data_IF_856392113715
#
_entry.id   IF_856392113715
#
_cell.length_a   1.000
_cell.length_b   1.000
_cell.length_c   1.000
_cell.angle_alpha   90.00
_cell.angle_beta   90.00
_cell.angle_gamma   90.00
#
_symmetry.space_group_name_H-M   'P 1'
#
loop_
_entity.id
_entity.type
_entity.pdbx_description
1 polymer ?
#
# COMPACT_ATOMS: atom_id res chain seq x y z
N UNK A 1 -69.11 -23.39 -25.42
CA UNK A 1 -68.36 -23.09 -24.66
C UNK A 1 -66.81 -23.72 -24.87
N UNK A 2 -66.14 -22.66 -25.46
CA UNK A 2 -64.74 -23.17 -26.17
C UNK A 2 -64.05 -22.30 -25.73
N UNK A 3 -62.21 -22.18 -25.09
CA UNK A 3 -61.44 -21.94 -24.21
C UNK A 3 -60.69 -20.70 -25.02
N UNK A 4 -60.30 -19.77 -24.37
CA UNK A 4 -59.43 -18.65 -24.26
C UNK A 4 -58.48 -19.00 -24.39
N UNK A 5 -57.49 -19.04 -25.20
CA UNK A 5 -55.99 -19.15 -25.53
C UNK A 5 -55.21 -17.72 -25.15
N UNK A 6 -54.59 -17.87 -23.73
CA UNK A 6 -53.54 -16.54 -23.35
C UNK A 6 -52.51 -17.17 -23.90
N UNK A 7 -51.53 -16.22 -24.96
CA UNK A 7 -50.24 -16.76 -24.94
C UNK A 7 -49.68 -15.57 -24.35
N UNK A 8 -48.98 -16.67 -23.38
CA UNK A 8 -48.02 -15.77 -23.04
C UNK A 8 -46.66 -15.57 -23.11
N UNK A 9 -46.23 -14.26 -23.67
CA UNK A 9 -45.06 -13.74 -24.23
C UNK A 9 -43.91 -13.79 -23.27
N UNK A 10 -43.25 -15.34 -23.19
CA UNK A 10 -41.81 -14.99 -22.58
C UNK A 10 -40.89 -14.23 -23.09
N UNK A 11 -40.73 -12.51 -22.23
CA UNK A 11 -39.82 -11.91 -22.48
C UNK A 11 -38.43 -12.23 -22.12
N UNK A 12 -37.93 -12.68 -23.26
CA UNK A 12 -36.23 -12.89 -22.70
C UNK A 12 -35.37 -11.90 -22.35
N UNK A 13 -35.05 -11.50 -20.84
CA UNK A 13 -34.25 -10.47 -20.53
C UNK A 13 -33.22 -11.01 -20.64
N UNK A 14 -32.37 -11.03 -21.91
CA UNK A 14 -30.64 -11.11 -21.76
C UNK A 14 -30.14 -10.23 -21.27
N UNK A 15 -29.85 -10.20 -19.73
CA UNK A 15 -28.83 -9.68 -19.14
C UNK A 15 -27.71 -9.90 -19.35
N UNK A 16 -27.29 -8.45 -20.22
CA UNK A 16 -25.60 -8.63 -20.60
C UNK A 16 -24.80 -8.20 -19.29
N UNK A 17 -24.34 -9.83 -18.81
CA UNK A 17 -23.45 -9.85 -18.08
C UNK A 17 -22.39 -8.94 -18.48
N UNK A 18 -22.36 -7.87 -17.96
CA UNK A 18 -20.78 -7.05 -18.29
C UNK A 18 -19.66 -7.51 -17.34
N UNK A 19 -19.15 -9.21 -18.19
CA UNK A 19 -17.83 -9.73 -17.88
C UNK A 19 -16.74 -8.93 -16.82
N UNK A 20 -17.06 -8.85 -15.67
CA UNK A 20 -16.07 -7.82 -14.97
C UNK A 20 -14.87 -7.87 -15.23
N UNK A 21 -14.17 -7.66 -15.94
CA UNK A 21 -12.64 -7.86 -16.32
C UNK A 21 -11.72 -8.18 -15.37
N UNK A 22 -11.80 -8.76 -14.79
CA UNK A 22 -10.68 -9.17 -14.02
C UNK A 22 -9.27 -8.50 -13.88
N UNK A 23 -8.83 -7.56 -13.10
CA UNK A 23 -7.94 -6.82 -13.02
C UNK A 23 -6.27 -7.79 -13.27
N UNK A 24 -6.07 -7.39 -14.49
CA UNK A 24 -4.66 -8.41 -14.99
C UNK A 24 -3.33 -7.96 -14.24
N UNK A 25 -2.75 -8.73 -13.57
CA UNK A 25 -1.47 -8.60 -13.06
C UNK A 25 -0.55 -7.69 -13.51
N UNK A 26 0.26 -6.60 -13.33
CA UNK A 26 1.29 -5.59 -13.92
C UNK A 26 1.94 -7.36 -14.14
N UNK A 27 2.52 -6.69 -15.89
CA UNK A 27 3.75 -7.41 -16.18
C UNK A 27 5.24 -6.74 -16.06
N UNK A 28 5.85 -7.77 -14.96
CA UNK A 28 7.27 -6.86 -14.58
C UNK A 28 8.39 -7.19 -15.94
N UNK A 29 8.33 -8.04 -16.81
CA UNK A 29 9.30 -8.18 -18.11
C UNK A 29 8.93 -7.40 -18.96
N UNK A 30 7.71 -6.39 -18.98
CA UNK A 30 7.13 -5.12 -20.33
C UNK A 30 7.88 -3.75 -19.13
N UNK A 31 9.20 -3.29 -19.53
CA UNK A 31 9.57 -2.10 -19.43
C UNK A 31 8.70 -1.11 -19.30
N UNK A 32 8.13 -1.10 -20.94
CA UNK A 32 7.05 0.36 -21.15
C UNK A 32 6.55 1.06 -19.81
N UNK A 33 6.61 2.13 -19.54
CA UNK A 33 6.19 2.93 -18.72
C UNK A 33 5.05 3.45 -18.84
N UNK A 34 3.86 2.73 -18.22
CA UNK A 34 2.67 3.06 -18.42
C UNK A 34 1.82 3.28 -16.91
N UNK A 35 0.65 3.64 -17.07
CA UNK A 35 -0.35 3.95 -15.73
C UNK A 35 -0.59 2.27 -15.33
N UNK A 36 -0.61 1.96 -13.53
CA UNK A 36 -1.06 1.01 -12.93
C UNK A 36 -1.78 0.58 -11.75
N UNK A 37 -2.53 0.04 -11.51
CA UNK A 37 -3.12 0.09 -9.87
C UNK A 37 -2.72 -0.26 -9.20
N UNK A 38 -2.49 -0.03 -8.08
CA UNK A 38 -1.75 -0.34 -7.11
C UNK A 38 -2.55 -0.36 -5.59
N UNK A 39 -3.07 -1.65 -5.25
CA UNK A 39 -4.32 -2.22 -3.96
C UNK A 39 -2.79 -2.56 -2.86
N UNK A 40 -3.39 -1.80 -1.50
CA UNK A 40 -2.60 -2.01 -0.30
C UNK A 40 -3.30 -2.19 0.48
N UNK A 41 -3.00 -3.56 1.64
CA UNK A 41 -3.42 -4.19 2.59
C UNK A 41 -3.87 -2.96 3.94
N UNK A 42 -4.14 -2.69 4.06
CA UNK A 42 -4.99 -1.31 4.82
C UNK A 42 -4.90 -1.57 6.44
N UNK A 43 -4.46 -2.09 7.33
CA UNK A 43 -5.22 -2.17 8.55
C UNK A 43 -5.61 -0.79 9.82
N UNK A 44 -6.89 -1.05 10.01
CA UNK A 44 -6.86 -0.36 11.71
C UNK A 44 -5.45 -0.35 12.19
N UNK A 45 -5.15 0.91 12.99
CA UNK A 45 -4.11 0.53 13.55
C UNK A 45 -3.55 -0.45 15.04
N UNK A 46 -5.18 -1.41 15.18
CA UNK A 46 -4.68 -2.15 16.22
C UNK A 46 -5.07 -3.62 15.73
N UNK A 47 -5.00 -4.11 14.82
CA UNK A 47 -5.20 -5.39 13.82
C UNK A 47 -3.92 -5.43 12.87
N UNK A 48 -3.56 -6.92 13.15
CA UNK A 48 -2.47 -7.36 11.58
C UNK A 48 -3.35 -7.51 10.64
N UNK A 49 -4.76 -7.94 10.25
CA UNK A 49 -5.32 -8.24 9.69
C UNK A 49 -5.78 -6.44 8.68
N UNK A 50 -5.76 -6.82 7.56
CA UNK A 50 -6.43 -5.26 6.90
C UNK A 50 -7.33 -5.57 6.13
N UNK A 51 -7.98 -4.30 5.32
CA UNK A 51 -8.66 -4.90 4.16
C UNK A 51 -7.92 -3.85 3.39
N UNK A 52 -8.17 -4.75 1.97
CA UNK A 52 -7.68 -3.98 0.77
C UNK A 52 -7.87 -2.78 0.50
N UNK A 53 -7.17 -1.86 0.51
CA UNK A 53 -7.90 -0.82 0.17
C UNK A 53 -7.96 -0.53 -1.63
N UNK A 54 -8.79 0.91 -2.26
CA UNK A 54 -9.85 1.26 -3.02
C UNK A 54 -8.18 0.76 -4.10
N UNK A 55 -7.95 0.81 -5.77
CA UNK A 55 -6.94 1.25 -6.20
C UNK A 55 -6.53 2.92 -6.16
N UNK A 56 -5.22 2.31 -6.10
CA UNK A 56 -4.64 4.00 -5.73
C UNK A 56 -3.72 3.68 -7.27
N UNK A 57 -4.17 4.65 -8.38
CA UNK A 57 -3.35 5.64 -9.48
C UNK A 57 -1.96 5.12 -9.07
N UNK A 58 -0.80 4.63 -10.08
CA UNK A 58 0.25 4.48 -10.02
C UNK A 58 1.07 4.93 -11.32
N UNK A 59 2.20 5.33 -11.31
CA UNK A 59 3.17 5.31 -12.72
C UNK A 59 4.46 4.15 -12.62
N UNK A 60 4.62 3.34 -12.99
CA UNK A 60 5.43 2.49 -13.93
C UNK A 60 6.64 2.66 -14.93
N UNK A 61 7.55 2.46 -14.43
CA UNK A 61 8.72 2.51 -15.22
C UNK A 61 10.03 1.84 -14.98
N UNK A 62 10.71 1.79 -15.98
CA UNK A 62 12.62 1.38 -15.59
C UNK A 62 12.94 2.37 -14.46
N UNK A 63 13.75 1.45 -13.75
CA UNK A 63 14.45 2.11 -12.54
C UNK A 63 15.43 2.40 -12.94
N UNK A 64 16.80 2.92 -12.16
CA UNK A 64 17.71 3.75 -12.63
C UNK A 64 18.73 2.27 -12.98
N UNK A 65 18.87 0.89 -12.35
CA UNK A 65 19.91 0.06 -12.72
C UNK A 65 18.92 -1.15 -13.87
N UNK A 66 19.74 -1.59 -14.88
CA UNK A 66 19.28 -2.70 -15.67
C UNK A 66 18.47 -3.46 -14.63
N UNK A 67 17.57 -3.78 -15.28
CA UNK A 67 16.09 -4.94 -14.34
C UNK A 67 15.19 -4.44 -13.11
N UNK A 68 16.22 -2.96 -13.38
CA UNK A 68 15.32 -2.18 -12.00
C UNK A 68 13.97 -2.30 -12.66
N UNK A 69 11.98 -2.46 -11.56
CA UNK A 69 11.49 -1.70 -12.27
C UNK A 69 10.94 -0.24 -10.62
N UNK A 70 10.29 0.53 -11.27
CA UNK A 70 9.29 1.80 -10.43
C UNK A 70 8.23 1.49 -10.86
N UNK A 71 7.74 1.42 -9.62
CA UNK A 71 6.21 1.95 -9.16
C UNK A 71 6.18 2.90 -8.07
N UNK A 72 5.28 3.77 -9.14
CA UNK A 72 5.01 5.05 -7.13
C UNK A 72 3.62 5.74 -7.60
N UNK A 73 3.14 5.48 -6.75
CA UNK A 73 1.82 6.26 -6.01
C UNK A 73 1.97 7.51 -5.47
N UNK A 74 1.31 8.57 -6.27
CA UNK A 74 1.36 9.95 -5.92
C UNK A 74 1.12 10.65 -4.95
N UNK A 75 2.12 11.04 -3.94
CA UNK A 75 1.33 11.84 -2.74
C UNK A 75 0.42 11.49 -2.46
N UNK A 76 -0.38 12.66 -3.31
CA UNK A 76 -1.84 12.95 -3.25
C UNK A 76 -2.72 11.77 -2.97
N UNK A 77 -2.64 10.47 -3.76
CA UNK A 77 -3.31 9.63 -3.80
C UNK A 77 -2.68 8.66 -2.32
N UNK A 78 -1.52 8.98 -2.20
CA UNK A 78 -1.07 7.78 -1.03
C UNK A 78 -2.17 8.48 0.36
N UNK A 79 -2.33 9.75 0.50
CA UNK A 79 -3.26 10.44 1.62
C UNK A 79 -4.28 10.53 1.10
N UNK A 80 -4.83 9.80 0.22
CA UNK A 80 -6.15 10.08 -0.18
C UNK A 80 -6.85 8.25 -0.01
N UNK A 81 -6.00 7.42 -0.15
CA UNK A 81 -6.04 5.94 -0.55
C UNK A 81 -5.62 5.46 1.12
N UNK A 82 -4.48 5.78 1.18
CA UNK A 82 -4.01 4.39 2.20
C UNK A 82 -3.99 5.41 3.54
N UNK A 83 -4.16 6.18 3.59
CA UNK A 83 -4.53 7.35 5.00
C UNK A 83 -5.71 8.03 5.00
N UNK A 84 -6.88 7.44 3.80
CA UNK A 84 -8.08 7.94 4.64
C UNK A 84 -9.04 7.87 5.39
N UNK A 85 -9.06 6.94 6.44
CA UNK A 85 -9.45 6.88 7.74
C UNK A 85 -8.61 7.89 8.57
N UNK A 86 -7.62 8.21 8.27
CA UNK A 86 -6.51 8.72 9.36
C UNK A 86 -6.57 10.62 9.24
N UNK A 87 -6.51 11.41 9.66
CA UNK A 87 -6.07 13.09 9.74
C UNK A 87 -4.76 13.37 8.86
N UNK A 88 -4.55 12.73 8.17
CA UNK A 88 -3.24 13.20 6.97
C UNK A 88 -3.35 14.71 6.92
N UNK A 89 -1.92 15.26 7.05
CA UNK A 89 -1.56 16.28 7.10
C UNK A 89 -1.32 16.87 5.33
N UNK A 90 -2.30 17.91 5.16
CA UNK A 90 -2.63 17.77 3.50
C UNK A 90 -1.25 18.45 2.59
N UNK A 91 -1.21 17.56 1.54
CA UNK A 91 0.11 17.54 1.12
C UNK A 91 1.51 17.13 1.33
N UNK A 92 1.23 16.85 2.87
CA UNK A 92 3.07 16.11 3.58
C UNK A 92 3.62 14.92 2.81
N UNK A 93 2.68 14.51 1.91
CA UNK A 93 3.06 13.02 1.63
C UNK A 93 4.00 12.92 0.39
N UNK A 94 5.34 12.33 0.45
CA UNK A 94 5.67 12.43 -0.58
C UNK A 94 5.02 11.15 -1.37
N UNK A 95 5.81 10.91 -2.62
CA UNK A 95 5.25 9.43 -3.51
C UNK A 95 5.46 8.21 -2.79
N UNK A 96 4.67 7.30 -2.85
CA UNK A 96 5.14 5.93 -2.04
C UNK A 96 5.63 4.97 -3.37
N UNK A 97 7.11 5.01 -2.89
CA UNK A 97 7.69 4.33 -4.34
C UNK A 97 8.48 3.20 -4.13
N UNK A 98 7.86 1.94 -5.03
CA UNK A 98 8.50 0.82 -5.19
C UNK A 98 9.21 0.16 -6.01
N UNK A 99 11.06 -0.31 -5.78
CA UNK A 99 11.29 -0.85 -6.31
C UNK A 99 11.45 -1.72 -6.24
N UNK A 100 11.48 -2.86 -7.45
CA UNK A 100 11.58 -4.24 -7.63
C UNK A 100 12.29 -4.70 -8.54
N UNK A 101 13.18 -5.87 -8.57
CA UNK A 101 13.80 -6.54 -9.42
C UNK A 101 12.72 -7.34 -10.47
N UNK A 102 12.74 -7.13 -11.79
CA UNK A 102 12.64 -7.22 -12.76
C UNK A 102 12.44 -9.66 -12.69
N UNK A 103 13.53 -9.87 -12.35
CA UNK A 103 13.85 -11.01 -12.77
C UNK A 103 13.42 -11.82 -11.57
N UNK A 104 13.46 -11.27 -10.47
CA UNK A 104 12.91 -12.19 -9.36
C UNK A 104 11.61 -11.88 -8.44
N UNK A 105 11.23 -10.58 -8.94
CA UNK A 105 9.74 -10.02 -8.08
C UNK A 105 10.01 -9.60 -7.18
N UNK A 106 11.69 -9.63 -6.17
CA UNK A 106 11.59 -9.17 -5.19
C UNK A 106 11.56 -7.42 -5.02
N UNK A 107 10.99 -7.04 -3.94
CA UNK A 107 10.80 -5.90 -3.08
C UNK A 107 12.52 -5.58 -2.91
N UNK A 108 13.12 -4.42 -3.63
CA UNK A 108 14.42 -4.24 -3.39
C UNK A 108 14.37 -3.01 -2.35
N UNK A 109 13.52 -2.08 -2.34
CA UNK A 109 13.04 -1.38 -1.47
C UNK A 109 11.62 -0.37 -1.65
N UNK A 110 11.15 -0.36 -0.90
CA UNK A 110 9.90 0.61 -0.96
C UNK A 110 9.15 1.83 0.11
N UNK A 111 9.18 2.96 0.04
CA UNK A 111 9.20 3.87 1.05
C UNK A 111 8.41 4.67 1.05
N UNK A 112 7.96 5.52 2.08
CA UNK A 112 7.57 7.08 1.71
C UNK A 112 7.33 7.73 2.90
N UNK A 113 7.41 8.94 2.90
CA UNK A 113 6.81 10.05 4.39
C UNK A 113 6.07 10.67 4.13
N UNK A 114 5.85 10.97 5.43
CA UNK A 114 4.29 12.58 5.50
C UNK A 114 4.56 12.43 7.10
N UNK A 115 3.23 13.42 7.29
CA UNK A 115 2.79 13.76 8.59
C UNK A 115 1.12 13.27 8.98
N UNK A 116 0.63 13.02 9.81
CA UNK A 116 -0.72 12.71 10.33
C UNK A 116 -0.86 13.23 11.17
N UNK A 117 -2.29 13.65 11.94
CA UNK A 117 -2.64 14.62 13.28
C UNK A 117 -2.90 13.01 13.79
N UNK A 118 -2.46 12.81 14.82
CA UNK A 118 -2.86 11.85 15.51
C UNK A 118 -3.66 12.34 17.15
N UNK A 119 -5.39 11.70 17.25
CA UNK A 119 -5.76 12.03 18.29
C UNK A 119 -4.82 11.88 19.91
N UNK A 120 -4.62 12.71 20.88
CA UNK A 120 -4.16 11.99 21.65
C UNK A 120 -4.95 12.64 22.94
N UNK A 121 -4.92 11.29 23.73
CA UNK A 121 -5.75 11.82 25.15
C UNK A 121 -4.35 11.85 26.25
N UNK A 122 -4.19 13.13 26.87
CA UNK A 122 -3.81 13.57 28.29
C UNK A 122 -4.68 13.67 29.30
N UNK A 123 -5.03 12.75 30.37
CA UNK A 123 -5.52 12.41 30.84
C UNK A 123 -7.56 13.34 30.41
N UNK A 124 -8.23 14.46 30.65
CA UNK A 124 -9.13 14.72 30.48
C UNK A 124 -9.10 15.65 29.30
N UNK A 125 -8.01 15.54 28.74
CA UNK A 125 -7.55 16.46 27.25
C UNK A 125 -7.74 15.61 26.28
N UNK A 126 -8.55 16.26 25.22
CA UNK A 126 -8.19 15.54 23.70
C UNK A 126 -7.83 16.09 22.88
N UNK A 127 -6.97 16.31 22.56
CA UNK A 127 -6.35 17.01 21.85
C UNK A 127 -5.55 16.77 20.23
N UNK A 128 -4.98 17.36 19.35
CA UNK A 128 -4.42 16.42 18.16
C UNK A 128 -2.70 16.78 18.10
N UNK A 129 -2.24 15.87 17.81
CA UNK A 129 -0.30 16.13 17.44
C UNK A 129 -0.05 15.89 16.13
N UNK A 130 0.48 16.40 15.89
CA UNK A 130 1.40 16.45 14.55
C UNK A 130 2.30 15.24 14.43
N UNK A 131 2.13 13.61 13.55
CA UNK A 131 3.33 13.02 14.08
C UNK A 131 3.78 13.05 12.23
N UNK A 132 4.74 13.25 12.35
CA UNK A 132 5.90 12.63 11.22
C UNK A 132 5.99 11.20 11.08
N UNK A 133 5.58 10.94 9.74
CA UNK A 133 6.07 9.14 9.52
C UNK A 133 7.00 8.89 8.64
N UNK A 134 7.55 8.07 8.87
CA UNK A 134 8.25 7.42 7.38
C UNK A 134 9.04 6.08 7.07
N UNK A 135 7.95 5.60 5.92
CA UNK A 135 8.15 3.91 5.92
C UNK A 135 9.13 3.27 4.94
N UNK A 136 9.35 2.53 5.56
CA UNK A 136 10.46 1.69 4.82
C UNK A 136 10.42 -0.04 4.92
N UNK A 137 10.03 -0.49 3.57
CA UNK A 137 9.67 -1.95 3.16
C UNK A 137 11.10 -2.36 2.26
N UNK A 138 10.92 -4.08 2.53
CA UNK A 138 11.87 -5.08 1.55
C UNK A 138 11.60 -6.06 1.62
N UNK A 139 11.62 -7.25 1.02
CA UNK A 139 11.21 -8.50 0.45
C UNK A 139 12.72 -9.35 1.16
N UNK A 140 13.90 -8.44 1.34
CA UNK A 140 15.21 -9.09 1.87
C UNK A 140 15.28 -8.52 3.37
N UNK A 141 14.00 -7.87 4.13
CA UNK A 141 14.35 -7.61 5.52
C UNK A 141 13.29 -8.48 6.33
N UNK A 142 14.19 -9.20 7.28
CA UNK A 142 13.23 -10.14 8.01
C UNK A 142 12.43 -9.02 8.90
N UNK A 143 12.08 -9.97 10.15
CA UNK A 143 10.35 -9.02 10.89
C UNK A 143 9.53 -9.49 11.37
N UNK A 144 8.61 -9.10 11.45
CA UNK A 144 7.46 -8.84 12.27
C UNK A 144 6.53 -8.04 13.13
N UNK A 145 5.69 -8.37 13.62
CA UNK A 145 5.69 -7.25 14.79
C UNK A 145 5.01 -8.14 16.67
N UNK A 146 5.30 -7.25 17.23
CA UNK A 146 5.22 -7.46 18.86
C UNK A 146 3.82 -7.28 19.13
N UNK A 147 3.33 -7.45 20.29
CA UNK A 147 1.73 -7.39 20.60
C UNK A 147 1.07 -6.15 20.69
N UNK A 148 0.26 -5.61 20.24
CA UNK A 148 -0.32 -4.30 20.71
C UNK A 148 -0.08 -4.10 21.91
N UNK A 149 0.32 -2.65 22.32
CA UNK A 149 0.64 -1.83 23.74
C UNK A 149 0.24 -0.71 23.68
N UNK A 150 -0.09 -0.15 24.36
CA UNK A 150 -0.55 1.79 24.25
C UNK A 150 0.17 2.62 24.61
N UNK A 151 0.60 3.36 23.35
CA UNK A 151 1.30 5.14 24.38
C UNK A 151 0.31 6.04 23.89
N UNK A 152 0.09 6.80 25.06
CA UNK A 152 -0.54 7.85 24.99
C UNK A 152 -2.42 7.54 24.87
N UNK A 153 -2.84 6.51 25.20
CA UNK A 153 -4.30 6.32 24.55
C UNK A 153 -4.39 5.52 23.58
N UNK A 154 -3.10 5.36 22.10
CA UNK A 154 -3.61 4.64 21.14
C UNK A 154 -2.37 3.32 21.12
N UNK A 155 -3.40 2.56 20.64
CA UNK A 155 -2.49 1.15 20.16
C UNK A 155 -1.28 0.73 19.40
N UNK A 156 -0.12 0.72 19.69
CA UNK A 156 0.65 0.81 18.49
C UNK A 156 0.94 -0.67 18.51
N UNK A 157 1.28 -1.64 17.38
CA UNK A 157 1.64 -2.50 16.85
C UNK A 157 3.28 -2.25 16.69
N UNK A 158 4.20 -2.66 17.25
CA UNK A 158 5.79 -2.60 17.30
C UNK A 158 6.26 -3.24 16.48
N UNK A 159 6.70 -3.04 16.04
CA UNK A 159 8.21 -3.63 14.77
C UNK A 159 8.88 -4.32 15.63
N UNK A 160 9.14 -5.29 14.96
CA UNK A 160 10.44 -6.49 15.42
C UNK A 160 11.45 -6.92 14.09
N UNK A 161 12.30 -6.35 14.45
CA UNK A 161 13.76 -6.91 13.22
C UNK A 161 14.23 -8.46 13.50
N UNK A 162 14.29 -8.75 14.39
CA UNK A 162 14.99 -10.29 14.81
C UNK A 162 13.30 -11.11 14.62
N UNK A 163 13.20 -11.56 13.89
CA UNK A 163 11.91 -12.49 13.60
C UNK A 163 11.95 -13.85 14.40
N UNK A 164 13.19 -13.75 15.39
CA UNK A 164 13.69 -15.22 15.99
C UNK A 164 12.98 -14.60 17.37
N UNK A 165 12.83 -13.64 17.71
CA UNK A 165 12.67 -12.98 19.12
C UNK A 165 11.50 -14.05 19.78
N UNK A 166 11.52 -14.13 20.89
CA UNK A 166 10.33 -14.93 21.38
C UNK A 166 8.84 -14.11 21.31
N UNK A 167 8.81 -12.88 21.52
CA UNK A 167 8.03 -11.90 21.68
C UNK A 167 7.82 -11.38 20.40
N UNK A 168 8.41 -11.68 18.74
CA UNK A 168 7.78 -11.13 17.55
C UNK A 168 6.97 -12.29 16.86
N UNK A 169 6.16 -11.80 16.28
CA UNK A 169 5.53 -12.41 15.14
C UNK A 169 6.02 -12.60 14.16
N UNK A 170 6.64 -13.42 13.89
CA UNK A 170 7.38 -13.67 12.48
C UNK A 170 6.11 -13.00 11.53
N UNK A 171 6.56 -12.44 10.05
CA UNK A 171 5.79 -11.83 8.91
C UNK A 171 6.49 -12.68 7.64
N UNK A 172 6.32 -13.65 7.17
CA UNK A 172 6.91 -14.28 6.06
C UNK A 172 6.98 -13.15 4.78
N UNK A 173 7.80 -12.76 4.12
CA UNK A 173 8.05 -11.92 3.22
C UNK A 173 7.95 -13.04 1.86
N UNK A 174 7.44 -12.37 0.43
CA UNK A 174 7.16 -12.79 -0.96
C UNK A 174 7.61 -11.73 -1.56
N UNK A 175 8.27 -12.20 -2.64
CA UNK A 175 8.34 -11.86 -4.23
C UNK A 175 7.00 -11.79 -4.64
N UNK A 176 7.00 -10.84 -5.95
CA UNK A 176 6.12 -10.83 -6.96
C UNK A 176 5.76 -11.62 -7.37
N UNK A 177 4.55 -12.35 -6.96
CA UNK A 177 4.03 -13.09 -7.97
C UNK A 177 3.00 -12.97 -9.07
N UNK A 178 3.83 -12.99 -10.40
CA UNK A 178 2.88 -12.82 -11.87
C UNK A 178 1.53 -13.16 -11.84
N UNK A 179 1.13 -14.30 -11.30
CA UNK A 179 0.07 -14.96 -11.55
C UNK A 179 -1.80 -14.07 -10.56
N UNK A 180 -1.30 -13.59 -9.60
CA UNK A 180 -1.84 -12.58 -8.78
C UNK A 180 -1.66 -10.87 -8.86
N UNK A 181 -0.74 -10.85 -9.24
CA UNK A 181 0.24 -9.58 -8.70
C UNK A 181 0.47 -9.05 -7.30
N UNK A 182 0.59 -9.80 -6.39
CA UNK A 182 0.48 -9.62 -5.29
C UNK A 182 2.49 -9.95 -4.92
N UNK A 183 2.61 -8.94 -4.14
CA UNK A 183 3.61 -8.76 -3.02
C UNK A 183 3.93 -8.58 -1.32
N UNK A 184 4.61 -8.94 -1.13
CA UNK A 184 4.54 -8.74 0.21
C UNK A 184 6.32 -8.75 0.73
N UNK A 185 6.38 -7.43 0.35
CA UNK A 185 7.57 -6.17 2.14
C UNK A 185 7.44 -6.31 2.72
N UNK A 186 8.62 -6.69 3.83
CA UNK A 186 8.53 -6.39 5.11
C UNK A 186 8.59 -5.46 6.07
N UNK A 187 8.54 -4.41 6.86
CA UNK A 187 9.20 -3.29 7.26
C UNK A 187 8.65 -2.37 8.31
N UNK A 188 8.98 -1.27 8.52
CA UNK A 188 8.68 -0.32 10.28
C UNK A 188 8.07 1.16 9.71
N UNK A 189 7.00 1.81 9.92
CA UNK A 189 7.11 2.98 9.94
C UNK A 189 7.53 3.36 11.48
N UNK A 190 8.33 4.22 10.66
CA UNK A 190 9.16 5.21 11.93
C UNK A 190 7.91 6.48 12.23
N UNK A 191 7.35 6.80 13.40
CA UNK A 191 6.53 7.73 13.63
C UNK A 191 7.59 8.45 14.46
N UNK A 192 6.92 9.95 14.61
CA UNK A 192 8.31 10.91 15.48
C UNK A 192 6.97 11.71 15.73
N UNK A 193 7.29 12.37 17.30
CA UNK A 193 6.42 13.54 17.49
C UNK A 193 7.60 14.03 18.37
N UNK A 194 8.20 15.34 18.34
CA UNK A 194 9.24 16.31 18.72
C UNK A 194 10.64 15.37 18.95
N UNK A 195 10.85 14.56 20.41
CA UNK A 195 12.20 13.95 20.33
C UNK A 195 11.71 12.56 20.71
N UNK A 196 10.60 11.94 20.34
CA UNK A 196 9.75 11.07 20.43
C UNK A 196 9.79 10.14 19.08
N UNK A 197 10.67 8.68 19.65
CA UNK A 197 10.40 7.90 17.76
C UNK A 197 9.98 7.25 18.24
N UNK A 198 9.02 6.04 18.11
CA UNK A 198 8.77 4.81 17.83
C UNK A 198 8.84 3.85 16.17
N UNK A 199 8.84 2.47 16.61
CA UNK A 199 9.39 2.23 15.06
C UNK A 199 7.76 1.38 15.07
N UNK A 200 6.89 1.31 14.08
CA UNK A 200 5.22 0.51 14.37
C UNK A 200 5.40 -0.13 13.00
N UNK A 201 4.70 -1.77 13.20
CA UNK A 201 4.86 -2.33 12.03
C UNK A 201 3.25 -2.00 11.05
N UNK A 202 3.27 -2.03 9.80
CA UNK A 202 2.12 -1.71 9.23
C UNK A 202 2.26 -2.82 7.88
N UNK A 203 0.70 -3.10 7.76
CA UNK A 203 0.45 -4.41 6.44
C UNK A 203 0.96 -3.41 5.20
N UNK A 204 1.03 -2.34 5.11
CA UNK A 204 1.52 -1.15 3.99
C UNK A 204 2.40 -2.04 2.58
N UNK A 205 3.63 -2.83 3.31
CA UNK A 205 4.31 -3.84 2.82
C UNK A 205 3.83 -4.60 1.81
N UNK A 206 2.05 -5.07 2.08
CA UNK A 206 1.66 -6.06 1.82
C UNK A 206 0.51 -5.27 0.20
N UNK A 207 1.05 -5.59 -1.36
CA UNK A 207 -0.12 -4.96 -2.21
C UNK A 207 -0.12 -6.01 -3.28
N UNK A 208 -0.92 -5.41 -3.69
CA UNK A 208 -1.45 -6.14 -5.34
C UNK A 208 -1.02 -4.76 -6.17
N UNK A 209 -0.02 -4.94 -7.46
CA UNK A 209 -0.03 -3.97 -8.38
C UNK A 209 -0.76 -4.81 -9.72
N UNK A 210 -1.77 -3.92 -10.36
CA UNK A 210 -2.64 -4.51 -11.65
C UNK A 210 -2.53 -3.44 -12.76
N UNK A 211 -2.42 -4.22 -14.25
CA UNK A 211 -2.57 -3.16 -14.93
C UNK A 211 -3.55 -2.43 -14.86
N UNK A 212 -3.64 -0.94 -15.41
CA UNK A 212 -5.08 0.06 -15.66
C UNK A 212 -5.33 0.09 -17.06
N UNK A 213 -6.59 -0.06 -17.02
CA UNK A 213 -7.17 0.06 -18.29
C UNK A 213 -7.26 1.11 -19.09
N UNK A 214 -7.23 1.57 -20.30
CA UNK A 214 -6.74 2.65 -21.10
C UNK A 214 -7.41 3.32 -20.80
N UNK A 215 -8.98 3.81 -20.52
CA UNK A 215 -9.55 4.63 -20.05
C UNK A 215 -9.85 5.37 -18.51
N UNK A 216 -8.81 4.59 -18.19
CA UNK A 216 -8.97 5.31 -16.36
C UNK A 216 -7.46 5.82 -15.92
N UNK A 217 -6.47 5.90 -17.53
CA UNK A 217 -5.27 6.25 -17.88
C UNK A 217 -5.32 8.20 -17.66
N UNK A 218 -4.75 8.87 -16.55
CA UNK A 218 -4.30 9.90 -16.74
C UNK A 218 -3.02 9.91 -18.10
N UNK A 219 -3.39 11.37 -19.02
CA UNK A 219 -2.94 11.50 -20.15
C UNK A 219 -1.12 11.90 -20.13
N UNK A 220 -0.49 12.19 -18.74
CA UNK A 220 0.78 11.95 -18.38
C UNK A 220 1.09 11.75 -17.03
N UNK A 221 2.73 11.56 -16.96
CA UNK A 221 3.25 11.35 -16.00
C UNK A 221 3.02 12.76 -14.96
N UNK A 222 2.72 12.73 -14.06
CA UNK A 222 2.85 14.22 -13.19
C UNK A 222 4.11 14.42 -13.32
N UNK A 223 4.50 15.92 -13.50
CA UNK A 223 6.05 15.87 -13.49
C UNK A 223 6.54 15.54 -11.49
N UNK A 224 7.17 15.13 -11.74
CA UNK A 224 8.11 14.91 -10.19
C UNK A 224 9.30 15.43 -9.87
N UNK A 225 9.45 15.80 -8.87
CA UNK A 225 10.63 16.35 -8.52
C UNK A 225 11.81 15.67 -8.20
N UNK A 226 13.16 15.31 -8.19
CA UNK A 226 14.22 14.25 -8.57
C UNK A 226 13.87 13.76 -7.14
N UNK A 227 13.77 11.86 -7.33
CA UNK A 227 13.71 11.56 -5.91
C UNK A 227 15.00 11.37 -5.64
N UNK A 228 15.69 11.77 -4.52
CA UNK A 228 16.73 11.12 -3.71
C UNK A 228 16.37 9.72 -3.24
N UNK A 229 16.45 8.80 -3.97
CA UNK A 229 16.81 7.32 -3.68
C UNK A 229 17.63 7.47 -2.43
N UNK A 230 16.53 7.26 -1.37
CA UNK A 230 17.61 6.21 0.06
C UNK A 230 18.39 5.29 -0.06
N UNK A 231 19.59 5.21 -0.11
CA UNK A 231 20.35 4.18 -0.08
C UNK A 231 19.45 2.82 0.69
N UNK A 232 19.78 1.85 -0.34
CA UNK A 232 19.28 0.75 -0.08
C UNK A 232 18.89 0.08 1.47
N UNK A 233 17.58 -0.51 1.52
CA UNK A 233 17.31 -1.69 2.61
C UNK A 233 17.18 -1.40 3.96
N UNK A 234 17.97 -0.15 4.54
CA UNK A 234 17.62 0.21 5.81
C UNK A 234 16.51 0.17 6.41
N UNK A 235 15.85 0.00 7.74
CA UNK A 235 14.79 0.34 8.21
C UNK A 235 15.26 1.95 8.45
N UNK A 236 14.19 2.98 8.30
CA UNK A 236 13.99 4.51 8.51
C UNK A 236 14.67 4.61 10.05
N UNK A 237 15.95 5.61 10.03
CA UNK A 237 16.33 6.30 10.99
C UNK A 237 15.54 6.60 11.99
N UNK A 238 14.97 5.82 12.95
CA UNK A 238 14.34 6.65 13.91
C UNK A 238 16.02 5.91 14.94
#
# INVERSE_FOLDING_TARGET
>A
MSALSSQVALGLIVAAAASAQTPRPMDLANPAARWVAVRALVAPSDAADGRLSPPARAWYEPGATPGERVVSVPGPEVERVFFADRKAVASSFSDFVWVLDAASGHVLAASFSGAIDEPVEIGPLHTSVEVSIAASFSTRMPGGYRRPHRIAGRSVIAYCADARHRDCTAVATAAYDPESGRVRANGAVCATWRSLRTLAYTSLGQAWFTELESEDAPPRRPRRAPLLLAAEGAPPAC
#
